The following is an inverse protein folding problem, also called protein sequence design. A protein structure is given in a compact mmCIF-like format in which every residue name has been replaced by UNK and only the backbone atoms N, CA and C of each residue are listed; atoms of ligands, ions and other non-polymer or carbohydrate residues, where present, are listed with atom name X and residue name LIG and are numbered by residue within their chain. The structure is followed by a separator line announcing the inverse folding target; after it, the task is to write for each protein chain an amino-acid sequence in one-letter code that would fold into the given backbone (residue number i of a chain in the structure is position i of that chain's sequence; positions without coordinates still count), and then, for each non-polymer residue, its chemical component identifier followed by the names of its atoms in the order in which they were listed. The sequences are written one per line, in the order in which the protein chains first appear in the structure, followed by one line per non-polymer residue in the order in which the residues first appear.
data_IF_037131309175
#
_entry.id   IF_037131309175
#
_cell.length_a   1.000
_cell.length_b   1.000
_cell.length_c   1.000
_cell.angle_alpha   90.00
_cell.angle_beta   90.00
_cell.angle_gamma   90.00
#
_symmetry.space_group_name_H-M   'P 1'
#
loop_
_entity.id
_entity.type
_entity.pdbx_description
1 polymer ?
#
# COMPACT_ATOMS: atom_id res chain seq x y z
N UNK A 1 3.86 -109.77 31.03
CA UNK A 1 2.86 -109.60 31.29
C UNK A 1 2.26 -108.18 31.94
N UNK A 2 0.94 -107.83 30.80
CA UNK A 2 -0.18 -107.30 31.19
C UNK A 2 -0.59 -106.41 31.91
N UNK A 3 -0.82 -105.20 31.61
CA UNK A 3 -2.22 -104.90 30.79
C UNK A 3 -2.61 -103.36 31.08
N UNK A 4 -2.96 -102.43 29.88
CA UNK A 4 -4.30 -101.41 29.81
C UNK A 4 -4.51 -100.44 30.99
N UNK A 5 -4.21 -99.20 30.65
CA UNK A 5 -5.34 -98.59 29.58
C UNK A 5 -5.98 -97.29 30.61
N UNK A 6 -6.18 -96.12 30.10
CA UNK A 6 -7.29 -95.58 30.29
C UNK A 6 -7.04 -93.84 29.92
N UNK A 7 -7.87 -93.85 28.63
CA UNK A 7 -7.53 -92.73 27.32
C UNK A 7 -8.35 -91.44 28.40
N UNK A 8 -8.22 -89.99 27.97
CA UNK A 8 -9.39 -89.44 27.36
C UNK A 8 -8.70 -87.67 26.88
N UNK A 9 -9.30 -88.29 25.47
CA UNK A 9 -9.28 -87.31 24.49
C UNK A 9 -10.35 -85.56 25.33
N UNK A 10 -9.36 -84.50 25.17
CA UNK A 10 -10.35 -83.48 24.81
C UNK A 10 -9.20 -82.15 24.98
N UNK A 11 -9.21 -81.00 24.33
CA UNK A 11 -10.29 -80.79 23.55
C UNK A 11 -9.13 -79.49 23.85
N UNK A 12 -9.22 -78.59 22.31
CA UNK A 12 -8.91 -77.24 22.24
C UNK A 12 -9.55 -76.13 22.78
N UNK A 13 -8.45 -75.14 22.94
CA UNK A 13 -8.86 -73.64 22.61
C UNK A 13 -7.64 -72.96 22.68
N UNK A 14 -6.87 -72.48 21.78
CA UNK A 14 -6.26 -71.85 21.82
C UNK A 14 -6.53 -70.12 22.07
N UNK A 15 -6.64 -69.49 23.75
CA UNK A 15 -7.12 -68.31 24.02
C UNK A 15 -6.21 -67.31 23.44
N UNK A 16 -6.42 -67.03 21.61
CA UNK A 16 -6.27 -65.55 21.27
C UNK A 16 -6.45 -64.36 22.08
N UNK A 17 -6.36 -63.72 22.75
CA UNK A 17 -6.43 -62.27 22.99
C UNK A 17 -6.55 -61.90 21.49
N UNK A 18 -8.29 -61.50 21.59
CA UNK A 18 -8.51 -60.29 20.53
C UNK A 18 -8.16 -59.33 21.72
N UNK A 19 -6.90 -58.56 21.78
CA UNK A 19 -7.13 -56.82 21.83
C UNK A 19 -7.48 -56.07 20.76
N UNK A 20 -8.96 -55.26 21.09
CA UNK A 20 -9.31 -54.42 20.56
C UNK A 20 -8.67 -53.51 19.44
N UNK A 21 -8.25 -53.69 17.85
CA UNK A 21 -7.96 -53.67 17.17
C UNK A 21 -8.32 -51.72 17.49
N UNK A 22 -7.27 -50.85 17.96
CA UNK A 22 -7.48 -49.46 18.24
C UNK A 22 -7.46 -49.12 16.46
N UNK A 23 -8.37 -48.97 15.49
CA UNK A 23 -8.34 -47.99 14.40
C UNK A 23 -7.22 -46.89 14.95
N UNK A 24 -6.14 -47.33 14.19
CA UNK A 24 -4.64 -46.10 14.05
C UNK A 24 -5.46 -44.63 13.14
N UNK A 25 -5.47 -43.90 13.74
CA UNK A 25 -5.89 -42.44 13.03
C UNK A 25 -4.71 -42.24 12.20
N UNK A 26 -4.94 -42.61 10.53
CA UNK A 26 -3.30 -42.54 9.64
C UNK A 26 -3.92 -40.62 9.38
N UNK A 27 -3.43 -39.50 10.31
CA UNK A 27 -3.70 -38.16 9.59
C UNK A 27 -2.26 -37.80 8.56
N UNK A 28 -2.42 -37.19 7.54
CA UNK A 28 -1.62 -37.10 6.40
C UNK A 28 -2.42 -35.12 6.18
N UNK A 29 -1.19 -34.74 6.42
CA UNK A 29 -1.81 -33.15 6.22
C UNK A 29 -0.98 -32.45 4.59
N UNK A 30 -1.47 -31.87 4.19
CA UNK A 30 -0.95 -31.09 2.81
C UNK A 30 -0.62 -29.94 3.25
N UNK A 31 0.36 -28.97 3.19
CA UNK A 31 0.73 -27.65 3.68
C UNK A 31 0.65 -26.94 2.08
N UNK A 32 0.08 -25.61 2.20
CA UNK A 32 -0.62 -25.30 1.03
C UNK A 32 0.33 -23.63 1.14
N UNK A 33 0.99 -22.92 0.56
CA UNK A 33 1.98 -21.72 0.84
C UNK A 33 1.60 -21.05 -0.26
N UNK A 34 1.46 -19.89 -0.10
CA UNK A 34 1.19 -18.42 -1.33
C UNK A 34 2.11 -17.33 -0.89
N UNK A 35 2.56 -16.26 -1.63
CA UNK A 35 3.04 -14.90 -1.40
C UNK A 35 2.46 -14.17 -2.20
N UNK A 36 2.68 -12.78 -1.90
CA UNK A 36 2.26 -11.59 -2.66
C UNK A 36 3.26 -10.90 -2.29
N UNK A 37 3.73 -10.48 -3.85
CA UNK A 37 4.98 -9.14 -3.48
C UNK A 37 4.50 -7.68 -2.82
N UNK A 38 4.94 -7.10 -2.23
CA UNK A 38 4.04 -5.73 -2.04
C UNK A 38 4.70 -4.87 -3.38
N UNK A 39 3.60 -3.85 -3.88
CA UNK A 39 3.12 -3.51 -5.19
C UNK A 39 2.56 -2.02 -4.51
N UNK A 40 3.18 -0.99 -4.94
CA UNK A 40 2.35 0.80 -4.79
C UNK A 40 2.37 1.22 -6.08
N UNK A 41 1.50 1.79 -6.61
CA UNK A 41 1.65 2.35 -7.91
C UNK A 41 0.46 4.23 -7.62
N UNK A 42 1.14 4.90 -8.58
CA UNK A 42 1.05 6.29 -8.07
C UNK A 42 0.53 6.60 -9.67
N UNK A 43 -0.93 7.04 -9.94
CA UNK A 43 -1.21 7.75 -11.51
C UNK A 43 -1.50 9.19 -10.60
N UNK A 44 -1.33 10.19 -12.19
CA UNK A 44 -1.31 11.28 -11.51
C UNK A 44 -1.91 12.10 -12.94
N UNK A 45 -3.09 12.32 -12.82
CA UNK A 45 -4.05 13.52 -13.45
C UNK A 45 -3.62 14.93 -13.21
N UNK A 46 -2.97 15.44 -14.63
CA UNK A 46 -2.73 16.89 -14.59
C UNK A 46 -4.10 17.98 -15.13
N UNK A 47 -4.70 18.43 -14.09
CA UNK A 47 -6.13 19.25 -14.75
C UNK A 47 -5.79 20.33 -15.92
N UNK A 48 -4.41 21.12 -15.87
CA UNK A 48 -4.63 21.91 -17.03
C UNK A 48 -4.46 22.89 -17.02
N UNK A 49 -5.04 23.41 -15.46
CA UNK A 49 -5.49 24.54 -15.00
C UNK A 49 -4.69 25.64 -15.06
N UNK A 50 -5.23 27.26 -16.01
CA UNK A 50 -4.86 28.28 -16.23
C UNK A 50 -4.52 28.58 -14.24
N UNK A 51 -3.61 29.43 -13.67
CA UNK A 51 -3.40 29.97 -12.82
C UNK A 51 -3.22 31.34 -13.20
N UNK A 52 -3.85 32.19 -11.88
CA UNK A 52 -3.67 33.52 -11.67
C UNK A 52 -2.72 33.96 -10.55
N UNK A 53 -1.39 34.23 -11.17
CA UNK A 53 -0.27 34.88 -10.54
C UNK A 53 -0.38 35.92 -9.99
N UNK A 54 -1.33 36.81 -10.25
CA UNK A 54 -1.34 38.25 -10.54
C UNK A 54 -2.38 38.58 -8.99
N UNK A 55 -3.71 37.87 -9.29
CA UNK A 55 -4.69 37.67 -8.17
C UNK A 55 -4.69 37.01 -7.07
N UNK A 56 -3.33 35.67 -7.64
CA UNK A 56 -3.54 34.44 -6.56
C UNK A 56 -4.67 33.74 -6.65
N UNK A 57 -3.85 32.92 -6.07
CA UNK A 57 -5.20 31.27 -6.45
C UNK A 57 -5.49 31.06 -4.80
N UNK A 58 -6.08 30.25 -4.01
CA UNK A 58 -6.53 29.79 -2.58
C UNK A 58 -6.84 28.32 -3.14
N UNK A 59 -6.02 27.38 -2.45
CA UNK A 59 -6.27 26.48 -2.66
C UNK A 59 -6.82 25.53 -4.08
N UNK A 60 -6.34 25.89 -5.04
CA UNK A 60 -6.53 26.13 -6.71
C UNK A 60 -6.18 24.39 -6.85
N UNK A 61 -7.24 23.81 -7.54
CA UNK A 61 -6.97 22.42 -7.26
C UNK A 61 -6.11 22.11 -8.89
N UNK A 62 -5.11 21.61 -9.45
CA UNK A 62 -4.07 21.47 -10.31
C UNK A 62 -4.21 20.20 -10.95
N UNK A 63 -4.18 19.18 -9.84
CA UNK A 63 -4.58 17.78 -10.68
C UNK A 63 -5.26 17.03 -9.73
N UNK A 64 -5.07 15.87 -9.40
CA UNK A 64 -5.95 14.39 -8.96
C UNK A 64 -4.81 13.12 -8.75
N UNK A 65 -4.57 12.51 -7.94
CA UNK A 65 -3.46 11.45 -7.47
C UNK A 65 -4.83 10.51 -7.01
N UNK A 66 -3.93 9.08 -7.76
CA UNK A 66 -5.05 7.79 -7.67
C UNK A 66 -3.36 6.81 -6.84
N UNK A 67 -3.96 6.99 -5.29
CA UNK A 67 -2.93 5.42 -4.97
C UNK A 67 -3.47 4.36 -4.59
N UNK A 68 -2.52 3.54 -5.06
CA UNK A 68 -2.74 2.10 -4.73
C UNK A 68 -0.98 1.53 -4.10
N UNK A 69 -1.99 0.92 -3.09
CA UNK A 69 -0.44 0.35 -2.42
C UNK A 69 -0.76 -0.81 -1.23
N UNK A 70 -0.57 -2.05 -1.50
CA UNK A 70 -1.17 -3.73 -0.71
C UNK A 70 -0.05 -3.90 0.45
N UNK A 71 0.79 -2.85 0.69
CA UNK A 71 1.64 -2.96 2.17
C UNK A 71 0.48 -2.68 3.52
N UNK A 72 0.86 -4.04 3.77
CA UNK A 72 -0.16 -3.58 5.56
C UNK A 72 0.16 -3.26 6.49
N UNK A 73 1.41 -2.64 6.62
CA UNK A 73 2.33 -1.68 7.03
C UNK A 73 2.04 -0.19 7.08
N UNK A 74 1.26 -0.14 5.56
CA UNK A 74 0.69 1.29 5.07
C UNK A 74 2.35 1.90 4.09
N UNK A 75 2.06 2.97 3.73
CA UNK A 75 3.06 3.77 2.91
C UNK A 75 2.73 5.06 3.01
N UNK A 76 3.92 6.07 2.26
CA UNK A 76 3.95 7.22 2.38
C UNK A 76 3.73 7.72 1.11
N UNK A 77 3.21 9.01 0.89
CA UNK A 77 3.46 9.77 -0.33
C UNK A 77 4.18 10.98 -0.34
N UNK A 78 4.76 11.72 -1.10
CA UNK A 78 5.48 12.65 -1.11
C UNK A 78 5.18 13.55 -2.29
N UNK A 79 5.47 14.98 -2.71
CA UNK A 79 5.10 15.71 -3.64
C UNK A 79 6.49 16.42 -2.83
N UNK A 80 6.64 16.61 -4.20
CA UNK A 80 8.22 17.55 -4.69
C UNK A 80 7.87 18.42 -5.50
N UNK A 81 8.51 19.78 -5.41
CA UNK A 81 8.45 20.87 -6.84
C UNK A 81 10.14 20.83 -7.30
N UNK A 82 10.21 21.12 -8.52
CA UNK A 82 11.38 20.77 -9.55
C UNK A 82 12.33 22.29 -8.91
N UNK A 83 11.42 23.25 -8.82
CA UNK A 83 12.03 24.62 -8.55
C UNK A 83 11.69 24.99 -7.10
N UNK A 84 11.52 24.32 -6.18
CA UNK A 84 11.45 24.80 -4.74
C UNK A 84 10.22 25.41 -4.32
N UNK A 85 8.98 25.55 -5.02
CA UNK A 85 7.94 25.98 -4.94
C UNK A 85 7.75 27.48 -5.01
N UNK A 86 8.39 27.32 -6.20
CA UNK A 86 8.23 28.35 -7.39
C UNK A 86 7.94 28.31 -8.64
N UNK A 87 6.57 28.96 -8.94
CA UNK A 87 6.52 28.66 -10.59
C UNK A 87 7.99 29.69 -11.22
N UNK A 88 8.23 29.54 -12.70
CA UNK A 88 9.53 30.14 -12.84
C UNK A 88 9.27 30.92 -14.79
N UNK A 89 9.58 31.95 -14.42
CA UNK A 89 9.83 32.25 -15.87
C UNK A 89 11.23 33.15 -15.91
N UNK A 90 12.11 32.55 -16.83
CA UNK A 90 13.20 33.15 -16.95
C UNK A 90 14.01 32.77 -15.63
N UNK A 91 14.23 34.06 -14.72
CA UNK A 91 14.65 34.97 -13.91
C UNK A 91 13.79 34.97 -12.93
N UNK A 92 12.39 35.14 -13.09
CA UNK A 92 11.51 35.60 -12.65
C UNK A 92 10.73 34.83 -11.66
N UNK A 93 10.76 35.16 -10.32
CA UNK A 93 9.87 33.63 -9.83
C UNK A 93 8.41 33.77 -8.93
N UNK A 94 7.56 33.43 -9.11
CA UNK A 94 5.94 33.57 -8.12
C UNK A 94 6.23 32.20 -6.96
N UNK A 95 6.32 32.53 -5.93
CA UNK A 95 6.39 31.26 -4.61
C UNK A 95 4.76 31.11 -4.75
N UNK A 96 4.59 29.53 -4.41
CA UNK A 96 3.68 29.23 -4.33
C UNK A 96 3.63 28.00 -3.03
N UNK A 97 2.32 27.33 -2.67
CA UNK A 97 2.45 26.60 -1.12
C UNK A 97 1.66 25.52 -1.73
N UNK A 98 2.10 23.79 -1.85
CA UNK A 98 1.18 22.76 -1.94
C UNK A 98 0.67 22.24 -1.19
N UNK A 99 -0.91 21.45 -1.67
CA UNK A 99 -1.75 20.99 -0.58
C UNK A 99 -1.70 19.67 -1.51
N UNK A 100 -1.88 18.74 -0.22
CA UNK A 100 -2.26 17.48 -0.93
C UNK A 100 -3.24 16.64 0.14
N UNK A 101 -4.20 16.54 -0.20
CA UNK A 101 -5.09 15.53 0.51
C UNK A 101 -5.56 16.00 2.20
N UNK A 102 -5.60 17.46 1.87
CA UNK A 102 -5.49 18.42 3.17
C UNK A 102 -4.43 18.85 4.08
N UNK A 103 -3.00 17.95 3.55
CA UNK A 103 -2.01 18.54 4.01
C UNK A 103 -1.44 19.47 3.65
N UNK A 104 -0.64 20.60 3.91
CA UNK A 104 -0.33 22.11 3.52
C UNK A 104 1.41 21.73 3.48
N UNK A 105 1.79 22.24 2.50
CA UNK A 105 3.24 21.88 2.25
C UNK A 105 4.25 22.83 3.13
N UNK A 106 5.67 22.72 2.95
CA UNK A 106 6.31 23.62 2.78
C UNK A 106 6.89 24.81 2.02
N UNK A 107 7.58 25.28 2.09
CA UNK A 107 7.86 26.85 1.94
C UNK A 107 8.70 25.99 0.56
N UNK A 108 9.19 24.78 0.58
CA UNK A 108 9.78 24.70 -0.93
C UNK A 108 8.76 23.72 -1.38
N UNK A 109 7.69 24.07 -1.68
CA UNK A 109 6.19 23.35 -2.12
C UNK A 109 6.45 21.43 -2.27
N UNK A 110 7.53 20.91 -0.96
CA UNK A 110 7.30 19.65 -0.47
C UNK A 110 6.20 19.79 0.95
N UNK A 111 5.47 18.32 0.30
CA UNK A 111 4.38 17.85 1.42
C UNK A 111 5.17 16.03 1.85
N UNK A 112 4.79 15.89 2.75
CA UNK A 112 4.17 14.48 3.16
C UNK A 112 3.42 13.86 3.58
N UNK A 113 2.50 13.14 3.41
CA UNK A 113 1.51 12.34 3.81
C UNK A 113 1.67 11.13 3.75
N UNK A 114 1.08 10.29 5.17
CA UNK A 114 1.13 8.38 5.54
C UNK A 114 -0.07 8.10 5.97
N UNK A 115 -0.09 6.56 4.93
CA UNK A 115 -1.32 6.04 5.62
C UNK A 115 -0.49 4.89 6.56
N UNK A 116 -1.79 4.70 7.20
CA UNK A 116 -0.92 3.80 8.26
C UNK A 116 -1.64 1.80 7.81
N UNK A 117 -1.98 1.90 6.76
CA UNK A 117 -2.40 0.61 5.76
C UNK A 117 -2.50 0.75 4.83
N UNK A 118 -2.51 -0.84 3.99
CA UNK A 118 -2.53 -0.66 2.40
C UNK A 118 -4.03 -0.22 2.26
N UNK A 119 -3.70 0.51 1.07
CA UNK A 119 -5.01 1.03 0.44
C UNK A 119 -5.39 1.08 -1.34
N UNK A 120 -6.72 0.75 -1.52
CA UNK A 120 -6.36 0.38 -3.60
C UNK A 120 -7.73 1.40 -3.45
N UNK A 121 -7.10 2.19 -5.03
CA UNK A 121 -7.71 3.20 -5.29
C UNK A 121 -8.31 4.38 -4.33
N UNK A 122 -7.34 4.92 -3.46
CA UNK A 122 -8.08 6.52 -3.03
C UNK A 122 -7.50 7.40 -3.68
N UNK A 123 -8.50 8.24 -4.25
CA UNK A 123 -8.60 9.54 -4.75
C UNK A 123 -7.79 10.68 -3.86
N UNK A 124 -6.96 11.53 -4.42
CA UNK A 124 -6.61 12.46 -3.32
C UNK A 124 -6.16 13.69 -4.46
N UNK A 125 -6.97 15.09 -3.82
CA UNK A 125 -6.43 16.24 -4.72
C UNK A 125 -5.30 17.30 -4.21
N UNK A 126 -4.63 17.47 -5.77
CA UNK A 126 -3.82 17.93 -5.61
C UNK A 126 -3.97 18.87 -6.19
N UNK A 127 -3.36 20.50 -4.86
CA UNK A 127 -3.43 21.96 -4.54
C UNK A 127 -2.80 22.87 -4.90
N UNK A 128 -3.01 23.84 -5.25
CA UNK A 128 -1.86 25.16 -4.92
C UNK A 128 -2.21 26.12 -4.59
N UNK A 129 -1.55 27.07 -3.37
CA UNK A 129 -1.74 28.63 -3.24
C UNK A 129 -0.80 30.09 -3.32
N UNK A 130 -1.36 30.22 -4.22
CA UNK A 130 -0.48 31.24 -4.86
C UNK A 130 -0.86 32.62 -4.02
N UNK A 131 0.36 33.52 -3.34
CA UNK A 131 -0.10 34.98 -2.97
C UNK A 131 -0.45 35.49 -4.36
N UNK A 132 -1.33 36.61 -4.15
CA UNK A 132 -1.28 37.62 -5.00
C UNK A 132 -0.47 38.82 -4.92
N UNK A 133 -0.14 39.39 -6.45
CA UNK A 133 1.13 40.26 -6.47
C UNK A 133 1.25 41.06 -7.22
N UNK A 134 0.45 42.49 -7.57
CA UNK A 134 -0.34 43.06 -8.32
C UNK A 134 1.35 43.32 -9.36
N UNK A 135 2.53 43.33 -8.56
CA UNK A 135 3.82 43.40 -9.22
C UNK A 135 4.28 42.09 -10.32
N UNK A 136 3.60 41.03 -10.15
CA UNK A 136 4.68 40.00 -10.74
C UNK A 136 5.06 40.44 -12.06
N UNK A 137 5.62 40.17 -13.44
CA UNK A 137 6.39 40.68 -14.07
C UNK A 137 5.70 39.16 -15.17
N UNK A 138 5.18 40.04 -16.55
CA UNK A 138 4.76 39.45 -17.74
C UNK A 138 5.44 38.58 -17.69
N UNK A 139 5.32 36.97 -18.00
CA UNK A 139 5.94 36.02 -18.57
C UNK A 139 5.27 34.67 -18.55
N UNK A 140 5.52 33.34 -18.82
CA UNK A 140 5.14 32.47 -18.75
C UNK A 140 5.53 31.84 -17.21
N UNK A 141 4.73 31.84 -16.46
CA UNK A 141 5.42 30.70 -15.52
C UNK A 141 5.30 29.48 -15.86
N UNK A 142 6.42 28.67 -15.16
CA UNK A 142 6.19 27.09 -15.04
C UNK A 142 7.19 26.36 -14.02
N UNK A 143 6.31 25.17 -13.33
CA UNK A 143 7.33 24.65 -12.17
C UNK A 143 6.29 22.72 -12.80
N UNK A 144 7.60 21.87 -12.09
CA UNK A 144 6.84 20.43 -11.95
C UNK A 144 6.39 20.30 -10.74
N UNK A 145 5.49 19.41 -10.21
CA UNK A 145 5.15 18.67 -9.23
C UNK A 145 5.52 17.29 -9.17
N UNK A 146 6.04 16.63 -8.55
CA UNK A 146 6.62 15.08 -8.96
C UNK A 146 5.81 14.45 -7.63
N UNK A 147 4.91 13.63 -7.77
CA UNK A 147 4.26 13.09 -6.92
C UNK A 147 5.12 11.24 -6.49
N UNK A 148 5.38 10.82 -5.37
CA UNK A 148 6.38 9.79 -5.26
C UNK A 148 5.33 8.99 -4.02
N UNK A 149 5.45 7.74 -4.73
CA UNK A 149 4.67 6.99 -3.68
C UNK A 149 5.69 5.74 -2.77
N UNK A 150 5.58 5.38 -1.71
CA UNK A 150 6.59 4.44 -1.35
C UNK A 150 6.58 3.47 0.18
N UNK A 151 5.72 2.03 0.38
CA UNK A 151 6.18 1.07 1.01
C UNK A 151 6.53 1.42 2.19
N UNK A 152 6.51 0.93 3.65
CA UNK A 152 6.61 1.07 4.62
C UNK A 152 7.72 -0.24 5.54
#
# INVERSE_FOLDING_TARGET
MTRLLSALLVGWLALTAIAPARAASLNRTIALKASVATACTVAVTDLGVALDVVAGETARQVGSVVENCNDGKGYSISVSSANSGKLKSGKDTVSFTTLYDGTTGNASGAVAVTRAKATFAKTAALAVTIPANAKTIAGSYSDTLTVTIKAK
#
